data_IF_366508049525
#
_entry.id   IF_366508049525
#
_cell.length_a   1.000
_cell.length_b   1.000
_cell.length_c   1.000
_cell.angle_alpha   90.00
_cell.angle_beta   90.00
_cell.angle_gamma   90.00
#
_symmetry.space_group_name_H-M   'P 1'
#
loop_
_entity.id
_entity.type
_entity.pdbx_description
1 polymer ?
#
# COMPACT_ATOMS: atom_id res chain seq x y z
N UNK A 1 1.98 7.15 -5.67
CA UNK A 1 1.73 6.01 -6.77
C UNK A 1 2.43 6.07 -8.00
N UNK A 2 3.46 5.10 -8.39
CA UNK A 2 4.03 5.11 -9.61
C UNK A 2 3.22 4.36 -10.47
N UNK A 3 2.44 4.70 -11.51
CA UNK A 3 1.71 3.80 -12.19
C UNK A 3 2.53 3.71 -13.75
N UNK A 4 2.70 2.38 -14.01
CA UNK A 4 3.34 2.77 -15.39
C UNK A 4 2.62 1.55 -16.55
N UNK A 5 2.22 2.13 -17.62
CA UNK A 5 1.18 2.08 -18.07
C UNK A 5 2.18 1.31 -19.87
N UNK A 6 1.41 0.36 -19.69
CA UNK A 6 1.97 -0.75 -20.54
C UNK A 6 0.37 -1.07 -21.88
N UNK A 7 0.35 -0.45 -22.76
CA UNK A 7 -0.96 0.18 -23.31
C UNK A 7 -1.96 0.44 -22.87
N UNK A 8 -3.07 -0.95 -22.43
CA UNK A 8 -4.22 -0.34 -21.36
C UNK A 8 -4.04 -1.00 -19.77
N UNK A 9 -2.78 -1.41 -19.90
CA UNK A 9 -2.55 -2.05 -18.80
C UNK A 9 -2.18 -1.11 -17.86
N UNK A 10 -2.34 -0.88 -16.20
CA UNK A 10 -2.08 -0.20 -15.70
C UNK A 10 -1.26 -0.91 -14.70
N UNK A 11 -0.18 -0.48 -13.76
CA UNK A 11 0.42 -1.30 -12.51
C UNK A 11 0.36 -0.13 -11.53
N UNK A 12 0.21 -0.85 -10.30
CA UNK A 12 0.07 0.16 -9.42
C UNK A 12 0.99 -0.70 -8.46
N UNK A 13 1.75 0.02 -8.26
CA UNK A 13 3.43 -0.29 -7.04
C UNK A 13 2.35 0.15 -5.34
N UNK A 14 2.31 -0.73 -4.57
CA UNK A 14 2.20 -0.05 -3.08
C UNK A 14 3.50 0.08 -2.54
N UNK A 15 4.47 0.42 -1.27
CA UNK A 15 5.09 0.74 -0.87
C UNK A 15 4.94 0.81 0.73
N UNK A 16 5.09 -0.38 1.16
CA UNK A 16 5.05 -0.22 2.54
C UNK A 16 5.92 -1.13 3.55
N UNK A 17 6.32 -0.95 4.77
CA UNK A 17 7.81 -1.50 5.58
C UNK A 17 6.74 -2.33 7.11
N UNK A 18 7.51 -3.38 7.16
CA UNK A 18 7.34 -4.68 8.05
C UNK A 18 8.04 -4.99 9.43
N UNK A 19 7.66 -5.46 10.12
CA UNK A 19 9.14 -5.62 10.80
C UNK A 19 9.71 -7.25 9.91
N UNK A 20 10.75 -7.32 9.54
CA UNK A 20 11.87 -8.31 8.92
C UNK A 20 10.80 -9.49 9.41
N UNK A 21 10.73 -9.91 10.38
CA UNK A 21 10.44 -11.12 10.92
C UNK A 21 8.75 -11.69 10.99
N UNK A 22 8.27 -10.68 10.48
CA UNK A 22 6.81 -10.54 9.83
C UNK A 22 6.44 -10.82 8.70
N UNK A 23 7.76 -10.74 7.69
CA UNK A 23 7.87 -10.43 6.12
C UNK A 23 6.75 -11.99 5.68
N UNK A 24 7.07 -13.36 5.93
CA UNK A 24 6.23 -14.47 5.25
C UNK A 24 4.92 -14.28 6.13
N UNK A 25 4.81 -13.77 6.97
CA UNK A 25 3.08 -13.99 7.28
C UNK A 25 2.48 -12.63 6.70
N UNK A 26 3.41 -11.64 6.67
CA UNK A 26 2.65 -10.80 5.55
C UNK A 26 2.47 -11.05 4.17
N UNK A 27 3.74 -11.46 3.62
CA UNK A 27 3.14 -11.96 2.26
C UNK A 27 2.12 -13.38 2.13
N UNK A 28 2.12 -14.02 2.78
CA UNK A 28 0.96 -15.30 2.69
C UNK A 28 -0.04 -14.38 3.15
N UNK A 29 -0.63 -13.37 3.85
CA UNK A 29 -2.01 -12.73 4.14
C UNK A 29 -2.01 -11.65 2.52
N UNK A 30 -1.03 -10.95 2.00
CA UNK A 30 -1.04 -10.77 0.61
C UNK A 30 -1.52 -11.42 -0.32
N UNK A 31 -0.62 -12.89 -0.39
CA UNK A 31 -1.57 -13.69 -1.42
C UNK A 31 -2.88 -14.29 -1.39
N UNK A 32 -2.95 -14.20 -0.13
CA UNK A 32 -4.81 -14.70 0.94
C UNK A 32 -5.31 -13.60 -0.49
N UNK A 33 -5.59 -12.12 0.05
CA UNK A 33 -6.14 -10.90 -0.40
C UNK A 33 -6.00 -11.16 -1.56
N UNK A 34 -4.84 -11.43 -2.16
CA UNK A 34 -5.35 -11.56 -3.92
C UNK A 34 -6.15 -12.52 -4.66
N UNK A 35 -6.14 -13.76 -3.59
CA UNK A 35 -6.85 -15.27 -4.57
C UNK A 35 -8.75 -14.10 -3.70
N UNK A 36 -8.84 -13.84 -3.09
CA UNK A 36 -9.82 -13.48 -2.46
C UNK A 36 -10.82 -12.30 -3.42
N UNK A 37 -10.00 -11.43 -3.99
CA UNK A 37 -10.20 -10.20 -4.54
C UNK A 37 -10.18 -10.64 -5.93
N UNK A 38 -9.68 -11.94 -6.59
CA UNK A 38 -9.45 -12.08 -7.83
C UNK A 38 -8.09 -11.06 -8.52
N UNK A 39 -7.42 -10.48 -7.61
CA UNK A 39 -6.13 -9.43 -8.16
C UNK A 39 -5.31 -10.42 -8.60
N UNK A 40 -4.37 -9.95 -9.79
CA UNK A 40 -3.00 -10.59 -9.86
C UNK A 40 -2.27 -9.64 -9.14
N UNK A 41 -1.21 -10.09 -8.41
CA UNK A 41 -0.55 -9.12 -7.18
C UNK A 41 1.02 -9.79 -7.52
N UNK A 42 2.31 -9.14 -8.07
CA UNK A 42 3.83 -9.59 -8.03
C UNK A 42 4.41 -9.17 -7.06
N UNK A 43 4.50 -9.68 -5.77
CA UNK A 43 5.84 -9.10 -4.88
C UNK A 43 6.80 -8.87 -5.32
N UNK A 44 8.05 -7.61 -5.71
CA UNK A 44 8.80 -7.34 -5.57
C UNK A 44 9.34 -6.61 -3.90
N UNK A 45 9.91 -6.36 -3.25
CA UNK A 45 10.41 -6.54 -2.21
C UNK A 45 12.29 -5.94 -1.44
N UNK A 46 12.16 -5.64 -0.78
CA UNK A 46 13.63 -5.05 -0.18
C UNK A 46 13.64 -6.46 1.10
N UNK A 47 14.15 -7.15 0.87
CA UNK A 47 13.97 -8.32 2.59
C UNK A 47 14.73 -7.70 3.75
N UNK A 48 15.99 -7.60 3.23
CA UNK A 48 16.86 -6.48 4.65
C UNK A 48 16.11 -5.86 5.09
N UNK A 49 15.27 -4.86 4.53
CA UNK A 49 14.70 -3.59 5.33
C UNK A 49 13.08 -3.89 5.39
N UNK A 50 12.65 -4.95 5.04
CA UNK A 50 10.86 -5.26 5.38
C UNK A 50 10.30 -4.63 4.66
N UNK A 51 10.53 -3.61 3.50
CA UNK A 51 10.17 -2.76 2.64
C UNK A 51 9.10 -3.73 1.16
N UNK A 52 8.07 -4.01 1.35
CA UNK A 52 7.14 -4.48 0.43
C UNK A 52 6.97 -3.33 -0.69
N UNK A 53 6.73 -4.07 -2.29
CA UNK A 53 5.98 -3.27 -3.31
C UNK A 53 5.45 -4.29 -3.83
N UNK A 54 4.12 -4.63 -3.44
CA UNK A 54 2.89 -5.56 -3.98
C UNK A 54 2.53 -4.63 -4.97
N UNK A 55 2.90 -5.01 -6.21
CA UNK A 55 2.79 -4.53 -7.34
C UNK A 55 0.79 -5.48 -8.09
N UNK A 56 0.14 -4.63 -8.42
CA UNK A 56 -0.87 -4.76 -8.85
C UNK A 56 -1.30 -4.59 -10.51
N UNK A 57 -1.13 -5.27 -11.62
CA UNK A 57 -1.39 -5.04 -13.13
C UNK A 57 -3.03 -5.47 -12.86
N UNK A 58 -3.95 -3.86 -13.62
CA UNK A 58 -5.33 -4.24 -13.87
C UNK A 58 -5.57 -3.21 -15.56
N UNK A 59 -6.93 -3.12 -16.03
CA UNK A 59 -7.07 -2.40 -16.82
C UNK A 59 -8.23 -1.15 -15.85
N UNK A 60 -7.64 -0.48 -15.87
CA UNK A 60 -8.29 1.17 -15.45
C UNK A 60 -9.52 1.37 -16.18
N UNK A 61 -9.65 1.10 -17.07
CA UNK A 61 -11.02 1.11 -17.86
C UNK A 61 -12.12 0.66 -17.34
N UNK A 62 -12.10 -0.30 -17.22
CA UNK A 62 -12.89 -1.61 -16.19
C UNK A 62 -13.00 -0.98 -14.64
N UNK A 63 -14.45 -0.28 -14.30
CA UNK A 63 -14.88 0.04 -12.85
C UNK A 63 -14.78 -0.89 -12.04
N UNK A 64 -15.03 -2.03 -12.64
CA UNK A 64 -15.32 -3.10 -11.69
C UNK A 64 -13.61 -3.49 -11.06
N UNK A 65 -12.52 -4.12 -12.04
CA UNK A 65 -11.41 -4.14 -11.80
C UNK A 65 -10.68 -3.22 -10.93
N UNK A 66 -11.10 -2.06 -11.30
CA UNK A 66 -10.48 -1.02 -10.42
C UNK A 66 -11.42 -1.21 -9.21
N UNK A 67 -12.33 -1.39 -9.07
CA UNK A 67 -12.84 -1.04 -7.41
C UNK A 67 -12.51 -2.37 -6.63
N UNK A 68 -12.51 -3.73 -7.35
CA UNK A 68 -11.41 -4.76 -6.70
C UNK A 68 -10.01 -4.54 -6.30
N UNK A 69 -9.48 -3.72 -7.05
CA UNK A 69 -8.06 -3.31 -7.05
C UNK A 69 -8.23 -2.71 -5.96
N UNK A 70 -8.69 -1.58 -6.07
CA UNK A 70 -9.17 -0.20 -4.56
C UNK A 70 -8.97 -1.58 -3.26
N UNK A 71 -10.15 -1.90 -3.20
CA UNK A 71 -10.27 -3.30 -2.41
C UNK A 71 -9.36 -3.81 -1.92
N UNK A 72 -8.27 -4.45 -2.63
CA UNK A 72 -7.20 -5.60 -2.46
C UNK A 72 -6.30 -4.23 -1.30
N UNK A 73 -6.06 -3.20 -2.04
CA UNK A 73 -4.95 -2.28 -2.04
C UNK A 73 -4.81 -1.64 -0.44
N UNK A 74 -6.42 -1.25 -0.15
CA UNK A 74 -6.75 -1.33 1.33
C UNK A 74 -6.49 -2.43 1.96
N UNK A 75 -6.70 -3.63 2.02
CA UNK A 75 -6.54 -4.87 2.90
C UNK A 75 -4.93 -5.02 3.40
N UNK A 76 -4.25 -5.02 1.51
CA UNK A 76 -2.67 -5.11 2.12
C UNK A 76 -2.67 -4.32 2.36
N UNK A 77 -2.99 -2.72 2.85
CA UNK A 77 -2.11 -2.30 3.69
C UNK A 77 -2.28 -1.67 5.00
N UNK A 78 -3.93 -1.90 5.32
CA UNK A 78 -4.59 -2.81 6.14
C UNK A 78 -3.41 -4.06 7.08
N UNK A 79 -3.12 -4.96 6.50
CA UNK A 79 -2.32 -6.24 6.94
C UNK A 79 -1.00 -5.93 7.02
N UNK A 80 -0.38 -4.64 6.58
CA UNK A 80 0.98 -4.33 6.87
C UNK A 80 1.18 -3.91 8.15
N UNK A 81 -0.05 -2.92 8.46
CA UNK A 81 -0.06 -2.18 9.69
C UNK A 81 -0.26 -3.16 10.72
N UNK A 82 -1.18 -3.90 10.82
CA UNK A 82 -1.81 -4.52 11.73
C UNK A 82 -0.43 -5.64 12.38
N UNK A 83 0.41 -5.59 11.34
CA UNK A 83 2.49 -6.57 11.69
C UNK A 83 2.86 -5.52 12.27
N UNK A 84 2.63 -4.32 12.78
CA UNK A 84 3.20 -3.78 13.23
C UNK A 84 4.57 -2.15 12.14
N UNK A 85 4.07 -2.62 10.79
CA UNK A 85 4.62 -2.01 9.69
C UNK A 85 4.14 -0.58 9.90
N UNK A 86 4.41 0.03 8.52
CA UNK A 86 4.25 1.34 8.08
C UNK A 86 3.73 2.02 6.56
N UNK A 87 2.62 3.09 6.54
CA UNK A 87 2.34 3.01 4.65
C UNK A 87 3.16 3.17 3.89
N UNK A 88 4.45 3.87 4.68
CA UNK A 88 5.60 4.21 3.68
C UNK A 88 6.75 3.45 4.17
N UNK A 89 7.25 2.94 3.15
CA UNK A 89 8.99 2.94 3.00
C UNK A 89 9.61 4.12 2.49
N UNK A 90 9.59 4.33 0.98
CA UNK A 90 10.36 5.00 0.49
C UNK A 90 9.94 5.93 -0.23
N UNK A 91 8.43 5.84 -0.99
CA UNK A 91 7.54 6.51 -1.80
C UNK A 91 6.62 7.99 -1.26
N UNK A 92 7.22 7.36 -0.02
CA UNK A 92 5.95 8.66 0.80
C UNK A 92 4.79 8.39 0.79
N UNK A 93 4.28 9.34 1.37
CA UNK A 93 2.55 9.68 1.36
C UNK A 93 2.03 9.96 -0.06
N UNK A 94 2.39 10.94 -0.23
CA UNK A 94 1.56 11.94 -1.31
C UNK A 94 0.36 11.86 -1.44
N UNK A 95 -0.71 11.93 -2.20
CA UNK A 95 -2.09 12.15 -2.22
C UNK A 95 -2.72 10.98 -1.56
N UNK A 96 -2.15 9.52 -2.40
CA UNK A 96 -2.68 8.63 -2.66
C UNK A 96 -3.13 7.66 -1.36
N UNK A 97 -2.15 8.29 -0.20
CA UNK A 97 -1.98 7.05 1.09
C UNK A 97 -2.64 8.30 2.29
N UNK A 98 -3.30 9.15 1.75
CA UNK A 98 -3.67 10.40 3.07
C UNK A 98 -4.87 9.32 3.79
N UNK A 99 -5.15 8.81 3.37
CA UNK A 99 -6.65 8.14 4.07
C UNK A 99 -5.93 6.99 5.06
N UNK A 100 -4.37 6.59 4.32
CA UNK A 100 -4.24 5.60 5.93
C UNK A 100 -3.25 6.33 6.88
N UNK A 101 -3.33 7.38 6.87
CA UNK A 101 -2.48 8.54 7.85
C UNK A 101 -3.85 8.06 9.23
N UNK A 102 -4.14 8.45 9.60
CA UNK A 102 -4.82 7.82 10.27
C UNK A 102 -4.96 6.66 11.46
N UNK A 103 -5.04 5.60 10.12
CA UNK A 103 -4.38 4.21 10.87
C UNK A 103 -3.29 4.12 11.43
N UNK A 104 -1.99 5.15 11.10
CA UNK A 104 -1.00 5.03 11.73
C UNK A 104 -0.61 5.71 13.30
N UNK A 105 -0.96 7.40 12.79
CA UNK A 105 -1.00 8.37 13.31
C UNK A 105 -2.23 8.94 14.45
N UNK A 106 -2.04 9.24 15.46
CA UNK A 106 -2.92 9.57 16.40
C UNK A 106 -3.72 11.13 15.90
N UNK A 107 -4.69 11.10 16.34
CA UNK A 107 -5.08 13.15 15.96
C UNK A 107 -4.14 13.65 16.41
N UNK A 108 -3.54 13.65 17.46
CA UNK A 108 -2.71 14.80 17.98
C UNK A 108 -1.36 15.42 16.98
N UNK A 109 -0.71 13.78 16.39
CA UNK A 109 0.48 13.68 15.89
C UNK A 109 0.47 14.36 14.57
N UNK A 110 -1.28 14.31 13.63
CA UNK A 110 -1.55 14.72 12.14
C UNK A 110 -2.00 16.41 12.47
N UNK A 111 -2.30 16.85 13.78
CA UNK A 111 -2.71 18.14 14.04
C UNK A 111 -1.51 18.69 14.12
N UNK A 112 -0.16 18.69 14.71
CA UNK A 112 0.84 19.03 14.81
C UNK A 112 1.86 18.53 13.61
N UNK A 113 1.66 17.82 12.48
CA UNK A 113 1.80 17.72 11.16
C UNK A 113 1.23 18.93 10.45
N UNK A 114 0.24 19.20 10.46
CA UNK A 114 -0.82 20.19 10.09
C UNK A 114 -0.05 21.25 10.18
N UNK A 115 0.15 21.85 11.83
CA UNK A 115 0.76 22.64 12.23
C UNK A 115 2.05 23.28 11.58
N UNK A 116 2.97 22.24 11.37
CA UNK A 116 4.21 22.42 10.99
C UNK A 116 4.14 22.49 9.55
N UNK A 117 3.49 22.32 8.78
CA UNK A 117 3.20 22.57 7.37
C UNK A 117 2.43 24.16 7.20
N UNK A 118 1.68 24.46 8.09
CA UNK A 118 1.35 25.72 8.17
C UNK A 118 1.69 26.89 8.68
N UNK A 119 3.42 26.68 9.08
CA UNK A 119 4.34 27.62 9.18
C UNK A 119 5.13 28.17 7.88
N UNK A 120 4.86 27.14 6.93
CA UNK A 120 5.65 27.44 5.74
C UNK A 120 4.75 27.19 4.50
#
# INVERSE_FOLDING_TARGET
>A
MAAICFGTTFLVVQDAVVPRTRLPEVLAEIHRIAQETGVMVCNVFHAGDGNLHPNIAYDARDAEATARVHHAMRAIMRACIDAGGTITGEHGVGLDKLDYMPLVFTEDTLEAMCRLRDVF
#
